data_IF_154881524105
#
_entry.id   IF_154881524105
#
_cell.length_a   1.000
_cell.length_b   1.000
_cell.length_c   1.000
_cell.angle_alpha   90.00
_cell.angle_beta   90.00
_cell.angle_gamma   90.00
#
_symmetry.space_group_name_H-M   'P 1'
#
loop_
_entity.id
_entity.type
_entity.pdbx_description
1 polymer ?
#
# COMPACT_ATOMS: atom_id res chain seq x y z
N UNK A 1 1.42 3.94 22.92
CA UNK A 1 1.94 4.41 21.45
C UNK A 1 3.25 4.36 20.91
N UNK A 2 3.81 3.35 21.42
CA UNK A 2 4.96 2.40 20.42
C UNK A 2 4.98 1.23 20.05
N UNK A 3 4.04 0.50 19.86
CA UNK A 3 3.58 -0.59 19.32
C UNK A 3 3.38 -0.25 17.99
N UNK A 4 3.12 0.96 17.56
CA UNK A 4 2.40 1.01 16.05
C UNK A 4 3.97 0.73 15.00
N UNK A 5 5.30 1.64 15.42
CA UNK A 5 6.28 1.78 14.72
C UNK A 5 7.16 -0.03 14.34
N UNK A 6 6.78 -1.04 15.56
CA UNK A 6 7.19 -2.30 15.28
C UNK A 6 6.85 -3.10 14.47
N UNK A 7 5.75 -2.86 14.18
CA UNK A 7 4.42 -3.56 13.48
C UNK A 7 5.06 -3.60 11.64
N UNK A 8 5.37 -2.49 11.18
CA UNK A 8 5.45 -1.56 9.67
C UNK A 8 7.19 -2.42 9.82
N UNK A 9 7.78 -2.53 10.71
CA UNK A 9 9.28 -3.54 10.76
C UNK A 9 9.60 -5.03 10.43
N UNK A 10 8.23 -5.17 11.04
CA UNK A 10 8.01 -6.83 10.97
C UNK A 10 7.66 -7.16 9.69
N UNK A 11 6.61 -6.08 8.85
CA UNK A 11 6.06 -6.34 7.63
C UNK A 11 7.25 -5.97 6.81
N UNK A 12 8.26 -5.86 6.71
CA UNK A 12 9.52 -5.26 5.94
C UNK A 12 10.14 -7.19 5.91
N UNK A 13 10.37 -7.60 6.99
CA UNK A 13 11.03 -8.47 7.46
C UNK A 13 9.98 -9.96 7.19
N UNK A 14 8.99 -9.86 6.79
CA UNK A 14 8.30 -10.89 6.68
C UNK A 14 8.07 -11.01 5.15
N UNK A 15 7.86 -9.97 3.91
CA UNK A 15 8.62 -9.92 2.65
C UNK A 15 9.65 -10.52 2.73
N UNK A 16 11.09 -10.07 3.37
CA UNK A 16 12.58 -10.52 3.30
C UNK A 16 13.08 -12.15 3.09
N UNK A 17 11.26 -12.95 4.09
CA UNK A 17 11.55 -14.08 4.26
C UNK A 17 10.87 -15.16 2.54
N UNK A 18 10.82 -14.30 2.12
CA UNK A 18 10.37 -14.81 0.51
C UNK A 18 11.53 -14.45 -0.23
N UNK A 19 12.80 -13.75 0.53
CA UNK A 19 13.67 -13.80 -0.53
C UNK A 19 14.55 -14.89 -1.13
N UNK A 20 14.13 -15.90 -0.42
CA UNK A 20 14.51 -17.53 -1.27
C UNK A 20 13.33 -18.55 -1.61
N UNK A 21 12.58 -17.57 -1.63
CA UNK A 21 11.42 -17.96 -2.86
C UNK A 21 12.09 -17.31 -4.09
N UNK A 22 12.19 -18.15 -5.49
CA UNK A 22 12.75 -17.68 -6.51
C UNK A 22 11.67 -16.39 -6.93
N UNK A 23 12.25 -15.00 -7.84
CA UNK A 23 11.13 -13.93 -7.95
C UNK A 23 9.95 -14.55 -8.72
N UNK A 24 8.82 -14.03 -8.13
CA UNK A 24 7.68 -14.28 -8.79
C UNK A 24 7.61 -13.80 -10.12
N UNK A 25 7.97 -14.67 -11.16
CA UNK A 25 8.33 -14.21 -12.82
C UNK A 25 6.80 -13.42 -13.02
N UNK A 26 7.15 -12.03 -13.52
CA UNK A 26 5.89 -11.46 -14.70
C UNK A 26 5.24 -12.23 -15.25
N UNK A 27 5.43 -13.80 -16.28
CA UNK A 27 4.98 -14.81 -16.49
C UNK A 27 3.89 -15.51 -15.27
N UNK A 28 4.37 -16.07 -14.30
CA UNK A 28 3.60 -16.42 -13.29
C UNK A 28 2.21 -15.43 -12.70
N UNK A 29 2.63 -14.30 -12.78
CA UNK A 29 1.14 -13.16 -12.23
C UNK A 29 0.46 -13.62 -14.23
N UNK A 30 0.72 -13.50 -14.99
CA UNK A 30 0.04 -13.61 -16.22
C UNK A 30 -0.75 -14.54 -16.26
N UNK A 31 0.15 -16.10 -16.23
CA UNK A 31 -0.37 -17.02 -15.95
C UNK A 31 -1.49 -17.50 -15.01
N UNK A 32 -1.67 -16.89 -14.08
CA UNK A 32 -2.54 -17.02 -12.65
C UNK A 32 -3.68 -16.27 -13.19
N UNK A 33 -3.76 -15.01 -13.80
CA UNK A 33 -4.67 -14.20 -14.12
C UNK A 33 -5.55 -14.97 -15.40
N UNK A 34 -4.88 -15.71 -16.09
CA UNK A 34 -5.62 -16.77 -17.36
C UNK A 34 -6.32 -17.79 -16.54
N UNK A 35 -5.56 -18.12 -15.83
CA UNK A 35 -5.98 -19.54 -15.32
C UNK A 35 -7.22 -19.22 -14.41
N UNK A 36 -7.16 -18.16 -14.02
CA UNK A 36 -8.48 -17.47 -13.05
C UNK A 36 -9.62 -17.42 -13.56
N UNK A 37 -9.66 -16.62 -14.88
CA UNK A 37 -10.53 -15.97 -15.77
C UNK A 37 -11.25 -17.11 -17.17
N UNK A 38 -10.34 -18.20 -16.60
CA UNK A 38 -10.88 -19.43 -18.08
C UNK A 38 -11.86 -20.48 -16.95
N UNK A 39 -12.27 -20.53 -15.66
CA UNK A 39 -13.37 -21.04 -15.49
C UNK A 39 -13.91 -20.66 -14.21
N UNK A 40 -14.88 -19.79 -14.39
CA UNK A 40 -15.48 -18.97 -13.33
C UNK A 40 -16.92 -19.91 -11.98
N UNK A 41 -15.78 -20.66 -10.88
CA UNK A 41 -16.55 -20.71 -10.00
C UNK A 41 -17.34 -18.98 -8.92
N UNK A 42 -17.95 -19.14 -8.15
CA UNK A 42 -18.03 -17.83 -7.20
C UNK A 42 -16.93 -17.52 -6.35
N UNK A 43 -16.33 -18.57 -5.80
CA UNK A 43 -15.38 -18.59 -5.48
C UNK A 43 -14.19 -17.42 -6.14
N UNK A 44 -13.73 -18.20 -7.36
CA UNK A 44 -12.83 -17.41 -8.48
C UNK A 44 -13.52 -16.44 -9.09
N UNK A 45 -14.84 -15.58 -8.86
CA UNK A 45 -15.40 -14.88 -9.41
C UNK A 45 -14.91 -13.68 -7.85
N UNK A 46 -14.60 -13.87 -7.00
CA UNK A 46 -14.65 -12.91 -5.50
C UNK A 46 -12.82 -12.79 -5.77
N UNK A 47 -11.83 -14.26 -6.18
CA UNK A 47 -10.91 -13.72 -6.21
C UNK A 47 -10.27 -12.06 -7.02
N UNK A 48 -10.83 -12.66 -8.54
CA UNK A 48 -10.50 -11.49 -9.56
C UNK A 48 -11.69 -10.52 -9.25
N UNK A 49 -12.40 -10.14 -8.27
CA UNK A 49 -13.16 -8.98 -7.99
C UNK A 49 -12.16 -8.65 -6.65
N UNK A 50 -11.57 -9.59 -5.55
CA UNK A 50 -10.47 -8.52 -4.72
C UNK A 50 -9.43 -8.41 -5.87
N UNK A 51 -8.63 -8.90 -6.76
CA UNK A 51 -7.43 -8.68 -7.43
C UNK A 51 -7.38 -7.67 -8.21
N UNK A 52 -8.34 -7.53 -9.29
CA UNK A 52 -8.85 -6.09 -9.72
C UNK A 52 -9.11 -4.81 -8.89
N UNK A 53 -10.03 -4.95 -8.02
CA UNK A 53 -10.23 -3.88 -7.38
C UNK A 53 -8.51 -3.45 -6.05
N UNK A 54 -7.98 -4.22 -5.45
CA UNK A 54 -7.31 -4.14 -4.86
C UNK A 54 -5.68 -3.51 -5.82
N UNK A 55 -5.54 -4.31 -7.14
CA UNK A 55 -4.74 -3.55 -8.03
C UNK A 55 -5.26 -2.32 -8.32
N UNK A 56 -6.13 -2.02 -8.67
CA UNK A 56 -6.52 -0.48 -9.24
C UNK A 56 -6.64 0.48 -7.87
N UNK A 57 -6.59 -0.22 -6.75
CA UNK A 57 -6.65 1.11 -5.62
C UNK A 57 -5.00 1.54 -5.40
N UNK A 58 -4.31 0.23 -5.36
CA UNK A 58 -2.46 0.53 -5.00
C UNK A 58 -1.97 1.73 -6.23
N UNK A 59 -2.40 0.89 -7.34
CA UNK A 59 -2.62 2.08 -9.16
C UNK A 59 -2.24 3.19 -8.56
N UNK A 60 -3.84 4.02 -8.42
CA UNK A 60 -4.26 4.91 -8.01
C UNK A 60 -3.26 5.74 -7.51
N UNK A 61 -3.42 5.06 -6.22
CA UNK A 61 -2.45 5.77 -5.20
C UNK A 61 -0.99 6.03 -5.19
N UNK A 62 -0.27 4.88 -6.28
CA UNK A 62 0.89 4.82 -5.98
C UNK A 62 1.32 6.08 -7.45
N UNK A 63 0.30 6.33 -8.38
CA UNK A 63 0.62 7.11 -9.15
C UNK A 63 0.48 8.94 -8.57
N UNK A 64 -0.60 8.82 -7.94
CA UNK A 64 -0.91 10.42 -6.89
C UNK A 64 0.17 10.67 -6.58
N UNK A 65 0.90 9.48 -5.20
CA UNK A 65 2.21 9.69 -4.51
C UNK A 65 3.27 10.26 -5.25
N UNK A 66 3.84 9.14 -6.48
CA UNK A 66 4.44 9.61 -7.09
C UNK A 66 4.34 11.29 -7.88
N UNK A 67 3.15 11.96 -8.73
CA UNK A 67 2.75 13.13 -9.06
C UNK A 67 3.44 14.28 -7.61
N UNK A 68 2.71 14.00 -6.68
CA UNK A 68 3.31 14.77 -5.03
C UNK A 68 4.65 14.81 -5.50
N UNK A 69 5.34 13.40 -4.56
CA UNK A 69 7.02 13.39 -4.54
C UNK A 69 7.77 13.96 -5.76
N UNK A 70 7.60 14.16 -6.85
CA UNK A 70 7.84 14.85 -8.19
C UNK A 70 8.13 16.38 -8.01
N UNK A 71 6.81 16.33 -7.84
CA UNK A 71 6.44 17.96 -7.48
C UNK A 71 7.19 18.52 -6.03
N UNK A 72 7.20 17.50 -5.05
CA UNK A 72 7.90 18.58 -3.85
C UNK A 72 9.72 18.04 -4.41
N UNK A 73 10.31 17.46 -4.71
CA UNK A 73 11.26 17.60 -5.43
C UNK A 73 11.78 18.75 -6.13
N UNK A 74 10.69 18.71 -7.07
CA UNK A 74 11.21 20.26 -7.97
C UNK A 74 10.75 21.53 -7.00
N UNK A 75 10.16 21.53 -6.06
CA UNK A 75 10.01 22.88 -5.20
C UNK A 75 10.95 23.93 -4.81
N UNK A 76 11.15 25.13 -5.58
CA UNK A 76 11.92 25.74 -4.91
C UNK A 76 12.49 25.85 -3.20
N UNK A 77 11.14 25.94 -2.54
CA UNK A 77 11.64 25.55 -0.89
C UNK A 77 12.76 24.65 -0.80
N UNK A 78 13.26 23.59 -1.18
CA UNK A 78 14.08 22.35 -1.14
C UNK A 78 15.13 22.58 -1.91
N UNK A 79 15.60 23.50 -2.81
CA UNK A 79 16.26 24.23 -3.94
C UNK A 79 17.74 24.69 -3.18
N UNK A 80 18.65 23.63 -3.01
CA UNK A 80 20.20 24.22 -2.36
C UNK A 80 20.07 24.56 -0.86
N UNK A 81 18.54 23.39 -0.10
CA UNK A 81 18.93 23.44 1.27
C UNK A 81 19.47 21.94 1.41
N UNK A 82 20.46 22.53 2.24
CA UNK A 82 21.70 21.21 2.70
C UNK A 82 21.66 20.79 3.72
N UNK A 83 20.49 21.40 4.62
CA UNK A 83 20.31 20.20 5.98
C UNK A 83 20.06 19.10 6.26
N UNK A 84 20.45 18.25 6.81
CA UNK A 84 20.67 16.99 6.89
C UNK A 84 19.50 16.18 6.76
N UNK A 85 18.31 16.71 7.96
CA UNK A 85 16.41 16.36 7.75
C UNK A 85 16.20 16.88 6.15
N UNK A 86 16.45 17.64 5.35
CA UNK A 86 15.68 18.09 4.35
C UNK A 86 16.25 17.02 3.35
N UNK A 87 18.09 16.71 3.48
CA UNK A 87 18.16 16.13 2.51
C UNK A 87 17.80 14.17 2.80
N UNK A 88 17.66 13.97 3.61
CA UNK A 88 17.46 12.67 3.91
C UNK A 88 15.81 12.61 3.14
N UNK A 89 14.83 13.18 3.20
CA UNK A 89 13.88 13.58 3.29
C UNK A 89 13.74 13.63 1.28
N UNK A 90 14.23 14.31 1.07
CA UNK A 90 14.78 14.21 -0.77
C UNK A 90 15.07 13.00 -1.02
N UNK A 91 15.73 12.03 -0.64
CA UNK A 91 16.50 11.10 -0.90
C UNK A 91 16.23 10.13 -0.99
N UNK A 92 14.57 9.96 0.41
CA UNK A 92 13.84 8.87 0.47
C UNK A 92 12.87 9.20 -0.57
N UNK A 93 12.07 10.47 -0.71
CA UNK A 93 11.44 10.66 -1.99
C UNK A 93 11.98 10.22 -3.19
N UNK A 94 12.82 10.54 -3.72
CA UNK A 94 14.01 10.22 -4.46
C UNK A 94 13.98 8.52 -4.91
N UNK A 95 14.27 7.56 -3.80
CA UNK A 95 14.02 6.38 -3.68
C UNK A 95 12.90 5.83 -3.81
N UNK A 96 11.63 6.90 -3.46
CA UNK A 96 10.73 6.02 -3.63
C UNK A 96 9.69 5.93 -5.30
N UNK A 97 10.51 7.52 -5.47
CA UNK A 97 9.54 7.53 -7.36
C UNK A 97 10.61 6.74 -8.40
N UNK A 98 11.98 6.47 -7.41
CA UNK A 98 12.59 5.42 -8.86
C UNK A 98 12.27 4.04 -8.75
N UNK A 99 11.77 4.00 -7.15
CA UNK A 99 11.38 2.22 -7.20
C UNK A 99 9.78 1.80 -7.67
N UNK A 100 9.41 3.09 -7.63
CA UNK A 100 7.90 3.05 -8.76
C UNK A 100 8.41 3.31 -10.45
N UNK A 101 9.34 3.58 -10.77
CA UNK A 101 9.22 3.91 -12.66
C UNK A 101 9.97 2.19 -12.50
N UNK A 102 10.92 1.52 -11.43
CA UNK A 102 11.14 -0.14 -11.96
C UNK A 102 9.99 -1.00 -11.42
N UNK A 103 8.82 -0.55 -10.94
CA UNK A 103 7.97 -1.50 -10.40
C UNK A 103 6.68 -1.15 -11.15
N UNK A 104 6.54 -0.36 -12.14
CA UNK A 104 4.88 -0.02 -12.94
C UNK A 104 3.76 -1.02 -12.95
N UNK A 105 4.58 -2.57 -13.29
CA UNK A 105 3.71 -3.47 -14.05
C UNK A 105 3.63 -4.71 -13.31
N UNK A 106 4.45 -4.55 -11.91
CA UNK A 106 4.34 -5.56 -11.08
C UNK A 106 3.46 -5.12 -9.84
N UNK A 107 2.30 -5.81 -9.43
CA UNK A 107 1.27 -5.03 -8.33
C UNK A 107 2.42 -5.24 -6.91
N UNK A 108 2.49 -6.19 -6.75
CA UNK A 108 3.48 -7.20 -5.47
C UNK A 108 4.14 -5.87 -5.22
N UNK A 109 5.37 -5.22 -6.18
CA UNK A 109 5.96 -4.02 -5.84
C UNK A 109 5.17 -2.75 -5.57
N UNK A 110 4.69 -2.44 -6.21
CA UNK A 110 3.71 -1.48 -6.15
C UNK A 110 2.37 -1.30 -5.12
N UNK A 111 2.79 -2.31 -4.19
CA UNK A 111 2.05 -2.29 -2.90
C UNK A 111 3.11 -1.87 -1.58
N UNK A 112 4.65 -2.48 -1.77
CA UNK A 112 5.53 -2.26 -0.92
C UNK A 112 5.64 -0.69 -1.06
N UNK A 113 5.63 0.05 -2.20
CA UNK A 113 5.55 1.24 -1.93
C UNK A 113 4.84 2.11 -1.15
N UNK A 114 3.52 1.39 -1.13
CA UNK A 114 3.01 2.34 -0.03
C UNK A 114 3.30 2.86 0.93
N UNK A 115 4.00 1.07 1.48
CA UNK A 115 4.89 1.52 2.80
C UNK A 115 5.89 2.51 2.69
N UNK A 116 6.78 2.05 1.79
CA UNK A 116 8.04 3.50 2.14
C UNK A 116 6.93 4.68 1.76
N UNK A 117 6.17 5.09 1.25
CA UNK A 117 5.31 6.51 0.94
C UNK A 117 5.61 7.13 2.35
N UNK A 118 4.22 6.14 3.13
CA UNK A 118 4.05 6.60 4.17
C UNK A 118 5.13 7.16 5.05
N UNK A 119 6.14 5.70 5.44
CA UNK A 119 7.10 5.95 6.00
C UNK A 119 8.28 7.57 5.85
N UNK A 120 8.14 7.98 4.73
CA UNK A 120 8.66 9.08 4.24
C UNK A 120 8.22 10.06 4.78
N UNK A 121 6.86 10.37 4.83
CA UNK A 121 5.53 11.06 4.84
C UNK A 121 4.89 11.78 6.12
N UNK A 122 4.41 10.08 7.04
CA UNK A 122 3.61 10.36 7.70
C UNK A 122 4.03 10.58 9.34
N UNK A 123 5.17 10.51 9.24
CA UNK A 123 6.34 10.89 10.76
C UNK A 123 6.18 12.73 10.48
N UNK A 124 6.24 13.04 9.45
CA UNK A 124 5.93 14.60 9.44
C UNK A 124 4.59 15.17 9.85
N UNK A 125 3.52 14.61 8.87
CA UNK A 125 2.07 14.63 9.59
C UNK A 125 1.70 14.37 10.54
N UNK A 126 1.99 13.94 11.12
CA UNK A 126 1.54 13.71 12.90
C UNK A 126 2.80 13.91 13.65
N UNK A 127 3.36 14.96 13.55
CA UNK A 127 4.73 15.15 14.02
C UNK A 127 3.63 16.36 14.99
N UNK A 128 3.73 16.30 16.64
CA UNK A 128 3.20 17.56 17.71
C UNK A 128 4.21 18.58 17.32
N UNK A 129 3.52 19.89 17.14
CA UNK A 129 4.14 21.02 16.52
C UNK A 129 5.45 21.20 18.04
N UNK A 130 5.58 20.67 19.05
CA UNK A 130 6.23 21.53 20.02
C UNK A 130 7.27 20.22 19.97
N UNK A 131 7.44 19.81 18.87
CA UNK A 131 8.58 18.76 18.74
C UNK A 131 9.43 19.23 17.01
N UNK A 132 8.84 20.06 16.46
CA UNK A 132 9.12 20.34 14.86
C UNK A 132 10.60 20.95 14.90
N UNK A 133 11.29 20.50 14.38
CA UNK A 133 12.18 21.57 13.76
C UNK A 133 11.74 22.77 12.87
N UNK A 134 12.75 23.81 12.37
CA UNK A 134 12.00 24.34 11.17
C UNK A 134 11.71 24.20 10.28
N UNK A 135 13.23 22.34 9.53
CA UNK A 135 12.96 22.02 8.70
C UNK A 135 11.86 20.79 8.50
N UNK A 136 11.55 20.31 9.58
CA UNK A 136 10.30 19.46 10.02
C UNK A 136 9.42 20.27 9.37
N UNK A 137 9.10 21.46 9.93
CA UNK A 137 7.97 22.83 9.55
C UNK A 137 7.75 22.79 8.09
N UNK A 138 9.13 23.09 7.52
CA UNK A 138 9.06 23.37 6.34
C UNK A 138 8.63 22.20 5.32
N UNK A 139 8.98 21.07 5.91
CA UNK A 139 8.92 19.47 5.24
C UNK A 139 7.34 19.08 4.98
N UNK A 140 6.36 19.60 6.22
CA UNK A 140 5.25 19.55 6.67
C UNK A 140 4.51 20.89 5.69
N UNK A 141 4.87 21.70 5.05
CA UNK A 141 4.33 22.63 4.64
C UNK A 141 4.26 23.04 2.90
N UNK A 142 5.35 21.89 2.62
CA UNK A 142 5.63 20.62 1.54
C UNK A 142 4.12 20.14 1.46
N UNK A 143 4.15 19.02 2.34
CA UNK A 143 3.53 17.75 2.23
C UNK A 143 2.05 18.18 2.52
N UNK A 144 1.51 19.26 3.14
CA UNK A 144 0.91 20.42 3.10
C UNK A 144 -0.03 20.73 1.75
N UNK A 145 0.96 21.57 1.01
CA UNK A 145 0.85 22.37 -0.37
C UNK A 145 0.33 21.35 -1.31
N UNK A 146 0.67 20.17 -1.14
CA UNK A 146 1.02 19.18 -2.47
C UNK A 146 0.01 18.10 -1.92
N UNK A 147 -0.78 18.14 -1.19
CA UNK A 147 -1.90 17.60 -0.19
C UNK A 147 -2.17 16.22 -0.15
N UNK A 148 -0.54 15.60 0.16
CA UNK A 148 -0.01 14.76 0.73
C UNK A 148 -1.42 13.96 1.99
N UNK A 149 -1.68 14.62 2.65
CA UNK A 149 -3.07 13.81 3.61
C UNK A 149 -3.89 14.10 3.04
N UNK A 150 -4.50 14.83 2.29
CA UNK A 150 -5.61 14.31 1.16
C UNK A 150 -5.25 13.20 0.61
N UNK A 151 -4.30 13.00 -0.01
CA UNK A 151 -4.33 11.51 -0.90
C UNK A 151 -4.48 10.40 0.37
N UNK A 152 -3.52 10.06 1.25
CA UNK A 152 -3.75 8.92 2.57
C UNK A 152 -5.25 9.28 2.46
N UNK A 153 -5.94 10.17 2.87
CA UNK A 153 -7.25 9.72 3.72
C UNK A 153 -8.12 9.22 2.35
N UNK A 154 -7.83 10.09 0.93
CA UNK A 154 -8.34 9.70 -0.22
C UNK A 154 -8.45 7.75 -0.21
N UNK A 155 -7.37 7.68 -0.54
CA UNK A 155 -7.22 6.14 -0.20
C UNK A 155 -7.68 5.15 0.76
N UNK A 156 -7.56 5.82 1.89
CA UNK A 156 -8.27 5.24 3.36
C UNK A 156 -9.99 4.93 3.05
N UNK A 157 -10.41 5.92 2.62
CA UNK A 157 -11.64 6.17 2.09
C UNK A 157 -12.06 4.80 1.01
N UNK A 158 -11.61 4.82 -0.03
CA UNK A 158 -11.63 3.98 -1.07
C UNK A 158 -11.70 2.52 -0.60
N UNK A 159 -10.46 2.33 0.25
CA UNK A 159 -9.76 1.07 0.70
C UNK A 159 -11.40 0.40 1.34
N UNK A 160 -12.17 1.42 2.14
CA UNK A 160 -13.26 1.15 3.16
C UNK A 160 -14.23 0.83 2.28
N UNK A 161 -14.26 1.34 1.14
CA UNK A 161 -15.71 1.35 0.26
C UNK A 161 -15.25 -0.36 -0.15
N UNK A 162 -14.17 -0.60 -0.50
CA UNK A 162 -13.85 -2.34 -1.15
C UNK A 162 -13.68 -3.31 0.04
N UNK A 163 -13.38 -3.01 0.99
CA UNK A 163 -13.41 -3.81 2.19
C UNK A 163 -15.23 -4.15 2.62
N UNK A 164 -15.69 -2.81 2.46
CA UNK A 164 -17.52 -3.51 2.83
C UNK A 164 -17.76 -4.10 1.34
N UNK A 165 -17.67 -3.77 0.42
CA UNK A 165 -17.98 -4.58 -0.63
C UNK A 165 -17.61 -5.87 -0.84
N UNK A 166 -16.03 -6.66 -0.21
CA UNK A 166 -15.68 -7.97 -0.37
C UNK A 166 -16.34 -8.64 0.60
N UNK A 167 -17.09 -7.98 2.09
CA UNK A 167 -17.41 -8.65 2.96
C UNK A 167 -18.85 -9.15 2.23
N UNK A 168 -20.05 -8.28 1.86
CA UNK A 168 -20.72 -8.63 1.16
C UNK A 168 -20.65 -9.35 -0.15
N UNK A 169 -19.88 -9.36 -0.79
CA UNK A 169 -19.70 -10.21 -1.46
C UNK A 169 -19.20 -11.75 -1.26
N UNK A 170 -18.60 -11.49 -0.40
CA UNK A 170 -17.80 -13.09 0.44
C UNK A 170 -18.95 -13.78 1.12
N UNK A 171 -19.98 -12.86 1.39
CA UNK A 171 -21.24 -13.19 2.21
C UNK A 171 -22.22 -13.92 1.02
N UNK A 172 -22.72 -13.22 0.14
CA UNK A 172 -23.40 -13.70 -0.68
C UNK A 172 -22.26 -14.87 -1.67
N UNK A 173 -21.34 -15.42 -1.23
CA UNK A 173 -21.02 -16.48 -1.87
C UNK A 173 -20.64 -17.79 -0.93
N UNK A 174 -21.06 -17.53 0.39
CA UNK A 174 -20.51 -18.01 1.73
C UNK A 174 -20.67 -19.99 1.12
N UNK A 175 -21.64 -19.93 0.80
CA UNK A 175 -22.13 -21.52 0.08
C UNK A 175 -21.13 -21.99 -0.33
N UNK A 176 -20.31 -21.51 -1.01
CA UNK A 176 -19.54 -22.07 -2.16
C UNK A 176 -17.99 -22.18 -1.39
N UNK A 177 -17.80 -21.38 -0.57
CA UNK A 177 -16.47 -21.35 0.25
C UNK A 177 -15.73 -22.68 1.09
N UNK A 178 -14.77 -23.08 0.98
CA UNK A 178 -14.58 -24.08 1.70
C UNK A 178 -14.20 -23.66 3.37
N UNK A 179 -14.40 -24.54 4.69
CA UNK A 179 -14.24 -24.56 5.93
C UNK A 179 -13.09 -23.37 6.27
N UNK A 180 -12.21 -23.36 5.67
CA UNK A 180 -10.38 -22.96 5.96
C UNK A 180 -10.69 -21.61 5.41
N UNK A 181 -11.47 -21.23 4.02
CA UNK A 181 -11.71 -19.73 3.87
C UNK A 181 -12.95 -18.65 4.62
N UNK A 182 -14.21 -19.82 5.19
CA UNK A 182 -14.99 -19.48 6.09
C UNK A 182 -14.22 -19.07 7.31
N UNK A 183 -13.00 -19.83 8.06
CA UNK A 183 -12.55 -19.63 9.16
C UNK A 183 -11.74 -18.64 8.82
N UNK A 184 -11.01 -18.19 8.06
CA UNK A 184 -9.92 -17.10 7.50
C UNK A 184 -10.96 -15.93 7.16
N UNK A 185 -12.14 -16.09 6.91
CA UNK A 185 -13.12 -14.35 6.65
C UNK A 185 -13.57 -14.23 8.40
N UNK A 186 -14.00 -14.61 9.45
CA UNK A 186 -14.02 -14.61 10.64
C UNK A 186 -13.10 -13.69 11.10
N UNK A 187 -11.74 -14.50 11.40
CA UNK A 187 -10.56 -13.91 11.47
C UNK A 187 -10.59 -12.37 10.58
N UNK A 188 -10.14 -12.98 9.43
CA UNK A 188 -10.62 -11.34 8.79
C UNK A 188 -11.56 -10.04 9.17
N UNK A 189 -12.67 -10.09 9.40
CA UNK A 189 -13.66 -9.39 10.29
C UNK A 189 -13.22 -8.31 11.14
N UNK A 190 -12.08 -9.43 12.35
CA UNK A 190 -11.90 -9.20 13.30
C UNK A 190 -10.87 -8.33 13.14
N UNK A 191 -9.66 -8.30 12.39
CA UNK A 191 -8.72 -7.55 12.05
C UNK A 191 -8.87 -5.61 12.41
N UNK A 192 -7.60 -5.60 12.60
CA UNK A 192 -7.66 -3.72 12.87
C UNK A 192 -7.24 -3.56 10.95
N UNK A 193 -7.69 -2.58 10.45
CA UNK A 193 -7.85 -1.81 9.35
C UNK A 193 -6.47 -1.94 8.39
N UNK A 194 -5.09 -1.84 9.05
CA UNK A 194 -4.00 -1.64 8.57
C UNK A 194 -3.83 -3.40 8.10
N UNK A 195 -4.43 -4.11 9.33
CA UNK A 195 -4.28 -6.06 8.78
C UNK A 195 -4.85 -6.42 7.85
N UNK A 196 -5.97 -5.85 7.73
CA UNK A 196 -6.95 -6.24 7.08
C UNK A 196 -6.23 -6.12 5.58
N UNK A 197 -5.83 -5.13 5.41
CA UNK A 197 -4.79 -4.60 3.36
C UNK A 197 -3.73 -6.07 3.73
N UNK A 198 -2.91 -6.11 4.57
CA UNK A 198 -2.39 -7.50 4.20
C UNK A 198 -3.17 -8.76 4.09
N UNK A 199 -3.74 -9.04 5.07
CA UNK A 199 -5.26 -9.81 4.76
C UNK A 199 -5.77 -10.39 3.21
N UNK A 200 -6.05 -9.15 2.18
CA UNK A 200 -6.30 -9.36 0.95
C UNK A 200 -5.72 -10.16 0.05
N UNK A 201 -3.76 -10.02 0.37
CA UNK A 201 -2.25 -10.57 -0.41
C UNK A 201 -2.83 -11.77 -0.39
N UNK A 202 -3.13 -13.00 0.78
CA UNK A 202 -3.23 -13.64 1.45
C UNK A 202 -4.64 -14.66 0.73
N UNK A 203 -5.64 -13.88 0.65
CA UNK A 203 -6.64 -14.32 0.19
C UNK A 203 -6.39 -14.38 -0.93
N UNK A 204 -6.08 -13.95 -1.84
CA UNK A 204 -5.28 -13.94 -3.21
C UNK A 204 -4.78 -15.73 -3.45
N UNK A 205 -4.21 -15.85 -2.48
CA UNK A 205 -2.59 -16.72 -2.43
C UNK A 205 -3.52 -18.60 -2.00
N UNK A 206 -4.51 -17.93 -1.09
CA UNK A 206 -5.23 -19.30 -0.48
C UNK A 206 -6.88 -19.36 -1.06
N UNK A 207 -7.23 -18.64 -2.11
CA UNK A 207 -8.62 -19.30 -2.50
C UNK A 207 -8.25 -19.11 -3.74
#
# INVERSE_FOLDING_TARGET
MKANIIAGIIVVLSLLQTTFTKPVEEDEISSFEEELRNNPSPRKQLQIYVYDNLRSLIKDYAASSVHNSRNILKDDALLGNENPEVLEFKNDLTKYVDSYESSKKDVVKLYSLIGLYLKTTEDYLQMPEEKMSSESKLILELLNKYECENLNMEFIKKFDVFVNSFINKFEDAEEYMSKELLQWFEEFKLRPKLDKFNSFIVFIMIA
#
